data_IF_972560774574
#
_entry.id   IF_972560774574
#
_cell.length_a   1.000
_cell.length_b   1.000
_cell.length_c   1.000
_cell.angle_alpha   90.00
_cell.angle_beta   90.00
_cell.angle_gamma   90.00
#
_symmetry.space_group_name_H-M   'P 1'
#
loop_
_entity.id
_entity.type
_entity.pdbx_description
1 polymer ?
#
# COMPACT_ATOMS: atom_id res chain seq x y z
N UNK A 1 3.00 14.21 -4.93
CA UNK A 1 3.41 15.16 -3.48
C UNK A 1 3.44 16.83 -3.24
N UNK A 2 4.43 16.76 -3.99
CA UNK A 2 4.81 18.19 -3.74
C UNK A 2 3.19 18.95 -4.92
N UNK A 3 2.68 18.72 -5.90
CA UNK A 3 1.22 19.28 -6.34
C UNK A 3 0.25 19.33 -5.61
N UNK A 4 -0.20 17.98 -4.87
CA UNK A 4 -1.06 17.85 -3.58
C UNK A 4 -0.80 19.08 -2.56
N UNK A 5 1.13 19.31 -1.83
CA UNK A 5 0.71 20.57 -1.08
C UNK A 5 1.01 21.54 -1.86
N UNK A 6 1.09 21.33 -3.13
CA UNK A 6 0.85 23.12 -3.82
C UNK A 6 -1.02 23.61 -3.64
N UNK A 7 -1.66 22.46 -3.65
CA UNK A 7 -3.21 23.34 -4.03
C UNK A 7 -4.07 23.17 -2.62
N UNK A 8 -2.98 22.51 -2.00
CA UNK A 8 -3.66 22.17 -0.37
C UNK A 8 -3.35 24.00 0.15
N UNK A 9 -4.52 24.52 0.87
CA UNK A 9 -4.47 25.56 1.44
C UNK A 9 -3.90 25.30 3.12
N UNK A 10 -3.49 26.25 3.28
CA UNK A 10 -2.76 26.68 5.05
C UNK A 10 -3.42 26.08 6.01
N UNK A 11 -3.04 24.62 6.61
CA UNK A 11 -3.73 23.66 7.32
C UNK A 11 -4.77 22.99 6.77
N UNK A 12 -4.76 23.01 5.79
CA UNK A 12 -5.18 21.80 4.72
C UNK A 12 -4.82 20.50 5.10
N UNK A 13 -5.31 19.55 5.25
CA UNK A 13 -4.81 18.19 5.17
C UNK A 13 -5.01 17.44 3.80
N UNK A 14 -4.02 16.64 3.74
CA UNK A 14 -4.01 15.13 2.86
C UNK A 14 -4.35 14.03 3.81
N UNK A 15 -4.80 13.00 3.16
CA UNK A 15 -5.26 12.07 3.57
C UNK A 15 -4.56 10.64 2.19
N UNK A 16 -3.88 9.93 2.60
CA UNK A 16 -3.58 8.89 1.16
C UNK A 16 -3.35 7.50 2.35
N UNK A 17 -4.53 6.74 1.58
CA UNK A 17 -4.43 5.36 1.84
C UNK A 17 -4.24 4.83 0.72
N UNK A 18 -2.94 3.35 0.86
CA UNK A 18 -2.33 2.53 0.15
C UNK A 18 -1.52 1.77 0.74
N UNK A 19 -1.21 0.81 -0.68
CA UNK A 19 -0.19 -0.26 0.04
C UNK A 19 1.05 -0.89 -0.91
N UNK A 20 1.80 -1.47 -0.05
CA UNK A 20 3.04 -2.04 -1.17
C UNK A 20 2.51 -3.35 -1.95
N UNK A 21 1.39 -3.14 -2.96
CA UNK A 21 0.62 -3.75 -3.52
C UNK A 21 1.71 -5.04 -4.54
N UNK A 22 2.64 -4.69 -5.12
CA UNK A 22 3.66 -5.14 -5.83
C UNK A 22 5.18 -5.38 -5.00
N UNK A 23 5.42 -5.12 -3.80
CA UNK A 23 6.31 -4.99 -2.79
C UNK A 23 7.07 -6.84 -3.45
N UNK A 24 6.27 -7.68 -3.22
CA UNK A 24 6.98 -8.96 -3.64
C UNK A 24 7.23 -9.36 -4.46
N UNK A 25 7.81 -8.40 -5.70
CA UNK A 25 8.33 -9.07 -6.82
C UNK A 25 9.66 -8.38 -6.33
N UNK A 26 10.13 -7.84 -5.49
CA UNK A 26 11.48 -6.83 -5.59
C UNK A 26 12.21 -6.97 -3.75
N UNK A 27 11.09 -8.15 -3.42
CA UNK A 27 11.62 -8.59 -1.84
C UNK A 27 11.33 -9.82 -1.46
N UNK A 28 12.22 -11.00 -1.29
CA UNK A 28 12.28 -12.21 -0.89
C UNK A 28 11.01 -12.27 0.05
N UNK A 29 11.49 -11.78 1.42
CA UNK A 29 10.51 -12.06 2.25
C UNK A 29 8.84 -11.50 2.05
N UNK A 30 8.61 -10.41 1.75
CA UNK A 30 7.32 -10.16 0.94
C UNK A 30 6.59 -11.29 0.15
N UNK A 31 7.65 -11.54 -0.52
CA UNK A 31 7.15 -12.70 -1.92
C UNK A 31 6.60 -14.05 -0.62
N UNK A 32 7.35 -14.65 0.17
CA UNK A 32 7.23 -15.54 1.35
C UNK A 32 5.94 -15.10 1.23
N UNK A 33 5.41 -14.11 2.02
CA UNK A 33 4.59 -13.80 2.54
C UNK A 33 3.40 -13.96 2.05
N UNK A 34 3.31 -13.19 0.52
CA UNK A 34 2.37 -13.51 -0.77
C UNK A 34 1.94 -14.83 -0.92
N UNK A 35 2.86 -15.60 -0.93
CA UNK A 35 2.96 -17.06 -1.24
C UNK A 35 1.49 -17.63 -0.30
N UNK A 36 2.31 -17.70 1.30
CA UNK A 36 1.81 -17.88 2.60
C UNK A 36 -0.16 -17.34 2.08
N UNK A 37 -0.08 -16.20 1.64
CA UNK A 37 -1.55 -15.54 1.87
C UNK A 37 -2.77 -16.50 0.96
N UNK A 38 -1.80 -16.68 -0.54
CA UNK A 38 -2.64 -17.19 -1.32
C UNK A 38 -3.05 -18.86 -0.82
N UNK A 39 -2.06 -19.55 0.10
CA UNK A 39 -1.59 -20.71 0.61
C UNK A 39 -3.05 -20.48 1.35
N UNK A 40 -2.96 -19.57 2.36
CA UNK A 40 -4.16 -19.47 3.70
C UNK A 40 -5.57 -19.38 3.08
N UNK A 41 -5.49 -18.43 2.08
CA UNK A 41 -6.59 -18.59 1.26
C UNK A 41 -7.65 -19.35 0.84
N UNK A 42 -6.92 -20.10 0.34
CA UNK A 42 -7.40 -21.50 -0.36
C UNK A 42 -7.29 -22.39 0.93
N UNK A 43 -6.81 -22.59 1.78
CA UNK A 43 -7.21 -23.95 2.85
C UNK A 43 -8.59 -23.05 3.59
N UNK A 44 -8.95 -21.54 4.04
CA UNK A 44 -9.68 -21.31 4.05
C UNK A 44 -10.95 -21.50 3.61
N UNK A 45 -11.00 -21.32 2.03
CA UNK A 45 -11.73 -21.36 1.25
C UNK A 45 -12.91 -20.22 1.16
N UNK A 46 -11.94 -19.16 1.24
CA UNK A 46 -12.80 -17.86 1.02
C UNK A 46 -12.22 -17.49 -0.85
N UNK A 47 -12.75 -16.77 -0.68
CA UNK A 47 -12.81 -16.03 -2.33
C UNK A 47 -11.61 -15.46 -2.38
N UNK A 48 -10.23 -15.58 -3.13
CA UNK A 48 -9.40 -15.55 -3.98
C UNK A 48 -9.36 -13.94 -4.65
N UNK A 49 -8.86 -12.86 -4.34
CA UNK A 49 -9.13 -11.88 -4.65
C UNK A 49 -7.82 -11.56 -6.79
N UNK A 50 -6.78 -12.60 -6.43
CA UNK A 50 -6.20 -12.46 -7.25
C UNK A 50 -6.89 -13.66 -8.38
N UNK A 51 -7.26 -14.79 -8.15
CA UNK A 51 -7.70 -15.64 -9.22
C UNK A 51 -8.66 -15.10 -10.06
N UNK A 52 -8.01 -15.67 -11.14
CA UNK A 52 -8.82 -15.36 -12.60
C UNK A 52 -8.52 -13.98 -13.02
N UNK A 53 -7.76 -12.97 -12.62
CA UNK A 53 -6.91 -11.77 -13.09
C UNK A 53 -5.78 -11.90 -14.09
N UNK A 54 -5.56 -11.34 -14.64
CA UNK A 54 -4.13 -11.01 -15.62
C UNK A 54 -2.60 -10.52 -14.60
N UNK A 55 -2.59 -12.08 -13.28
CA UNK A 55 -1.54 -11.44 -12.93
C UNK A 55 -0.13 -11.37 -13.32
N UNK A 56 0.07 -12.11 -14.42
CA UNK A 56 1.32 -11.37 -15.14
C UNK A 56 1.63 -10.35 -16.17
N UNK A 57 0.36 -9.42 -16.57
CA UNK A 57 0.26 -8.63 -17.56
C UNK A 57 0.14 -7.63 -16.15
N UNK A 58 -0.17 -7.48 -15.33
CA UNK A 58 -0.06 -6.66 -13.73
C UNK A 58 1.12 -6.57 -13.43
N UNK A 59 1.72 -7.80 -13.35
CA UNK A 59 3.50 -7.71 -12.83
C UNK A 59 4.26 -7.13 -13.81
N UNK A 60 4.49 -7.29 -15.34
CA UNK A 60 4.84 -6.07 -16.01
C UNK A 60 4.62 -5.32 -16.18
N UNK A 61 3.33 -4.36 -16.25
CA UNK A 61 3.48 -3.08 -15.81
C UNK A 61 3.92 -3.11 -14.31
N UNK A 62 3.72 -3.59 -13.26
CA UNK A 62 4.25 -3.14 -11.93
C UNK A 62 5.59 -3.25 -11.93
N UNK A 63 6.48 -3.99 -12.67
CA UNK A 63 7.91 -3.80 -12.66
C UNK A 63 8.26 -2.67 -13.33
N UNK A 64 7.27 -1.60 -14.03
CA UNK A 64 8.35 -0.18 -14.63
C UNK A 64 7.13 0.49 -13.77
N UNK A 65 6.66 0.36 -12.71
CA UNK A 65 6.40 1.57 -12.26
C UNK A 65 7.29 2.02 -11.07
N UNK A 66 6.70 3.09 -10.84
CA UNK A 66 8.38 4.11 -10.13
C UNK A 66 8.08 3.63 -8.78
N UNK A 67 7.06 3.21 -8.00
CA UNK A 67 6.77 3.34 -6.73
C UNK A 67 6.66 1.68 -5.85
N UNK A 68 6.60 0.79 -7.30
CA UNK A 68 6.53 -0.34 -6.87
C UNK A 68 7.89 -0.93 -6.29
N UNK A 69 9.15 -0.92 -6.55
CA UNK A 69 9.93 -0.93 -5.45
C UNK A 69 10.51 -0.23 -4.13
N UNK A 70 9.31 0.72 -4.53
CA UNK A 70 9.69 1.57 -3.21
C UNK A 70 9.23 1.46 -1.82
N UNK A 71 9.69 1.45 -1.04
CA UNK A 71 9.56 1.09 0.79
C UNK A 71 8.65 2.55 1.10
N UNK A 72 7.36 2.16 1.32
CA UNK A 72 6.11 3.02 1.83
C UNK A 72 5.83 2.37 2.97
N UNK A 73 4.69 3.37 3.73
CA UNK A 73 4.91 4.24 3.89
C UNK A 73 6.37 5.68 3.89
N UNK A 74 7.30 4.90 4.59
CA UNK A 74 8.46 6.03 4.77
C UNK A 74 8.71 6.49 3.79
N UNK A 75 8.70 6.40 2.42
CA UNK A 75 9.42 7.48 1.28
C UNK A 75 7.89 8.73 1.40
N UNK A 76 6.94 8.21 1.60
CA UNK A 76 6.02 9.17 1.53
C UNK A 76 5.94 10.01 2.69
N UNK A 77 6.28 9.68 3.87
CA UNK A 77 6.85 10.57 5.01
C UNK A 77 8.19 11.58 4.48
N UNK A 78 8.85 11.32 3.81
CA UNK A 78 10.28 11.83 3.67
C UNK A 78 9.56 13.24 2.51
N UNK A 79 9.53 12.46 1.55
CA UNK A 79 8.63 13.22 0.39
C UNK A 79 7.52 14.08 0.80
N UNK A 80 6.95 14.26 1.63
CA UNK A 80 6.27 15.22 2.51
C UNK A 80 6.90 16.18 3.03
N UNK A 81 7.55 15.83 3.78
CA UNK A 81 8.53 16.51 5.05
C UNK A 81 9.57 17.41 3.49
N UNK A 82 9.84 17.14 2.53
CA UNK A 82 10.41 17.55 1.29
C UNK A 82 9.69 18.96 1.36
N UNK A 83 8.63 18.61 1.02
CA UNK A 83 7.57 19.55 0.17
C UNK A 83 6.89 20.64 1.12
N UNK A 84 7.74 20.44 2.12
CA UNK A 84 7.22 21.68 3.47
C UNK A 84 5.98 21.69 4.12
N UNK A 85 5.37 20.74 4.52
CA UNK A 85 4.03 20.47 4.94
C UNK A 85 4.50 20.46 6.84
N UNK A 86 3.56 20.76 7.42
CA UNK A 86 4.04 21.32 9.14
C UNK A 86 4.14 19.91 9.77
N UNK A 87 3.25 18.95 9.46
CA UNK A 87 3.34 17.88 10.03
C UNK A 87 3.08 16.75 9.08
N UNK A 88 3.95 15.51 9.36
CA UNK A 88 3.06 14.30 9.18
C UNK A 88 3.43 12.83 9.72
N UNK A 89 2.46 12.13 9.48
CA UNK A 89 2.39 10.78 10.14
C UNK A 89 1.60 9.69 9.64
N UNK A 90 2.38 8.82 9.82
CA UNK A 90 1.46 7.56 9.18
C UNK A 90 1.15 5.99 10.01
N UNK A 91 -0.20 5.46 9.33
CA UNK A 91 -0.38 4.29 10.11
C UNK A 91 -0.76 3.13 9.27
N UNK A 92 -0.08 1.78 10.07
CA UNK A 92 -0.31 0.74 9.21
C UNK A 92 -1.24 -0.60 9.75
N UNK A 93 -2.15 -0.07 10.72
CA UNK A 93 -2.94 -0.70 11.58
C UNK A 93 -4.38 -0.57 11.37
N UNK A 94 -4.46 0.08 10.16
CA UNK A 94 -6.01 0.05 9.60
C UNK A 94 -7.00 -0.82 8.82
N UNK A 95 -5.76 -1.54 8.67
CA UNK A 95 -6.73 -2.59 7.45
C UNK A 95 -8.00 -2.96 8.19
N UNK A 96 -7.93 -3.52 9.91
CA UNK A 96 -9.46 -3.95 10.47
C UNK A 96 -10.41 -3.18 10.21
N UNK A 97 -10.01 -1.44 10.16
CA UNK A 97 -10.66 -0.23 10.12
C UNK A 97 -11.54 -0.32 8.84
N UNK A 98 -11.56 -0.55 8.07
CA UNK A 98 -11.61 -0.56 6.21
C UNK A 98 -11.74 -1.57 5.47
N UNK A 99 -11.46 -2.54 5.69
CA UNK A 99 -11.98 -3.86 5.06
C UNK A 99 -12.46 -5.00 5.79
N UNK A 100 -13.18 -5.81 4.98
CA UNK A 100 -13.78 -6.88 5.35
C UNK A 100 -13.10 -8.21 5.98
N UNK A 101 -13.39 -9.23 6.53
CA UNK A 101 -13.18 -10.77 7.02
C UNK A 101 -12.22 -10.90 5.68
N UNK A 102 -12.67 -11.07 4.38
CA UNK A 102 -11.90 -11.53 3.42
C UNK A 102 -11.31 -10.88 3.17
N UNK A 103 -10.78 -9.57 3.03
CA UNK A 103 -10.18 -8.41 2.47
C UNK A 103 -8.67 -8.85 3.32
N UNK A 104 -9.22 -8.67 4.81
CA UNK A 104 -8.12 -8.84 5.50
C UNK A 104 -7.12 -10.27 5.08
N UNK A 105 -8.06 -11.15 5.01
CA UNK A 105 -7.20 -12.49 4.96
C UNK A 105 -6.47 -12.75 3.19
N UNK A 106 -6.92 -11.70 2.35
CA UNK A 106 -6.57 -11.68 1.11
C UNK A 106 -5.24 -10.84 1.58
N UNK A 107 -5.36 -9.83 1.97
CA UNK A 107 -4.28 -8.74 1.78
C UNK A 107 -3.38 -8.64 3.14
N UNK A 108 -2.78 -9.83 3.93
CA UNK A 108 -2.60 -9.72 5.12
C UNK A 108 -0.76 -9.58 4.69
N UNK A 109 -0.82 -10.15 3.68
CA UNK A 109 1.08 -9.87 3.02
C UNK A 109 0.83 -8.34 2.88
N UNK A 110 0.15 -7.08 2.52
CA UNK A 110 0.01 -6.04 1.69
C UNK A 110 -0.98 -5.09 2.50
N UNK A 111 -0.54 -4.73 4.20
CA UNK A 111 -1.24 -4.17 4.81
C UNK A 111 -1.35 -3.18 4.48
N UNK A 112 -2.89 -2.41 4.23
CA UNK A 112 -3.23 -1.06 3.93
C UNK A 112 -2.28 0.18 5.04
N UNK A 113 -1.59 0.96 4.96
CA UNK A 113 -1.48 2.54 5.32
C UNK A 113 -2.30 3.40 5.24
N UNK A 114 -1.86 4.04 5.95
CA UNK A 114 -2.62 5.98 6.09
C UNK A 114 -1.30 6.58 6.16
N UNK A 115 -1.16 7.71 5.26
CA UNK A 115 -0.53 8.73 5.38
C UNK A 115 -1.68 10.37 5.88
N UNK A 116 -1.09 10.87 6.67
CA UNK A 116 -1.60 12.15 7.20
C UNK A 116 -0.49 13.11 6.68
N UNK A 117 -0.74 13.88 6.55
CA UNK A 117 0.11 15.35 6.35
C UNK A 117 -0.79 16.59 6.47
N UNK A 118 -0.21 17.61 7.53
CA UNK A 118 -1.02 19.06 7.42
C UNK A 118 0.02 20.19 6.78
N UNK A 119 -0.67 21.36 5.95
CA UNK A 119 -0.17 22.20 5.57
C UNK A 119 0.08 23.47 6.24
#
# INVERSE_FOLDING_TARGET
YKEWCRVLKKGGLLLNFDANWYGYLFDEKKRQAYEEDRKNTQELGVEDHYVGTDIDAMERIAYQMPLSPVQRPTWDEAVLKEAGVQSVSSRQDIGSLLLSEVEQINYAATPIFMVRAEK
#
